data_IF_152498745371
#
_entry.id   IF_152498745371
#
_cell.length_a   1.000
_cell.length_b   1.000
_cell.length_c   1.000
_cell.angle_alpha   90.00
_cell.angle_beta   90.00
_cell.angle_gamma   90.00
#
_symmetry.space_group_name_H-M   'P 1'
#
loop_
_entity.id
_entity.type
_entity.pdbx_description
1 polymer ?
#
# COMPACT_ATOMS: atom_id res chain seq x y z
N UNK A 1 -52.31 -11.82 -14.15
CA UNK A 1 -51.53 -11.37 -14.02
C UNK A 1 -50.32 -10.94 -15.55
N UNK A 2 -51.00 -10.07 -15.81
CA UNK A 2 -50.14 -9.71 -17.16
C UNK A 2 -48.42 -9.98 -17.50
N UNK A 3 -48.10 -10.68 -18.70
CA UNK A 3 -46.49 -11.07 -18.87
C UNK A 3 -45.69 -9.79 -18.16
N UNK A 4 -45.91 -8.55 -18.41
CA UNK A 4 -45.09 -7.43 -18.07
C UNK A 4 -44.80 -7.11 -16.32
N UNK A 5 -46.34 -7.83 -15.39
CA UNK A 5 -45.63 -7.78 -13.76
C UNK A 5 -44.57 -9.19 -13.90
N UNK A 6 -45.08 -9.94 -14.34
CA UNK A 6 -43.49 -11.64 -14.20
C UNK A 6 -42.35 -10.73 -14.82
N UNK A 7 -42.38 -9.88 -15.55
CA UNK A 7 -40.94 -9.30 -16.03
C UNK A 7 -40.23 -8.39 -15.03
N UNK A 8 -41.31 -7.19 -14.71
CA UNK A 8 -40.91 -6.51 -13.51
C UNK A 8 -40.55 -7.10 -11.96
N UNK A 9 -41.34 -8.37 -11.25
CA UNK A 9 -40.70 -8.71 -10.74
C UNK A 9 -39.33 -9.55 -10.60
N UNK A 10 -38.96 -10.35 -11.84
CA UNK A 10 -37.85 -10.71 -11.96
C UNK A 10 -36.74 -10.06 -12.55
N UNK A 11 -37.27 -8.33 -12.73
CA UNK A 11 -35.61 -7.42 -12.34
C UNK A 11 -35.54 -6.97 -10.78
N UNK A 12 -36.58 -7.39 -10.17
CA UNK A 12 -36.35 -6.83 -8.61
C UNK A 12 -35.90 -7.98 -8.27
N UNK A 13 -36.27 -8.73 -8.14
CA UNK A 13 -35.01 -10.01 -7.91
C UNK A 13 -33.71 -10.34 -8.43
N UNK A 14 -33.64 -10.01 -9.44
CA UNK A 14 -32.09 -10.29 -9.84
C UNK A 14 -31.91 -8.79 -9.26
N UNK A 15 -32.10 -7.68 -9.29
CA UNK A 15 -31.69 -6.71 -8.55
C UNK A 15 -31.18 -6.43 -6.98
N UNK A 16 -32.27 -7.37 -6.31
CA UNK A 16 -31.48 -7.69 -5.06
C UNK A 16 -30.54 -8.59 -5.02
N UNK A 17 -30.34 -9.40 -5.77
CA UNK A 17 -29.76 -10.79 -5.65
C UNK A 17 -28.06 -10.68 -5.71
N UNK A 18 -27.78 -9.50 -6.39
CA UNK A 18 -26.58 -8.55 -6.93
C UNK A 18 -26.46 -8.00 -5.59
N UNK A 19 -26.86 -7.22 -4.81
CA UNK A 19 -26.91 -6.23 -3.49
C UNK A 19 -26.31 -7.45 -2.59
N UNK A 20 -27.25 -8.49 -2.51
CA UNK A 20 -27.11 -9.18 -1.29
C UNK A 20 -25.52 -10.16 -1.38
N UNK A 21 -25.06 -10.46 -2.64
CA UNK A 21 -23.68 -10.77 -2.82
C UNK A 21 -22.65 -10.22 -2.83
N UNK A 22 -22.90 -8.77 -3.06
CA UNK A 22 -21.84 -8.12 -2.65
C UNK A 22 -21.63 -7.58 -2.08
N UNK A 23 -22.14 -7.40 -0.41
CA UNK A 23 -22.54 -7.47 1.03
C UNK A 23 -21.36 -9.02 1.69
N UNK A 24 -21.86 -9.77 1.15
CA UNK A 24 -21.39 -11.24 1.65
C UNK A 24 -19.98 -11.36 0.99
N UNK A 25 -19.62 -10.68 -0.27
CA UNK A 25 -17.93 -10.41 -0.42
C UNK A 25 -17.26 -9.88 0.62
N UNK A 26 -17.85 -8.62 0.68
CA UNK A 26 -17.17 -7.77 1.79
C UNK A 26 -17.25 -8.05 3.16
N UNK A 27 -17.94 -8.38 3.69
CA UNK A 27 -17.93 -9.48 4.93
C UNK A 27 -16.55 -10.32 4.94
N UNK A 28 -16.82 -11.44 3.97
CA UNK A 28 -15.80 -12.56 3.59
C UNK A 28 -14.38 -11.74 3.43
N UNK A 29 -13.80 -10.51 2.63
CA UNK A 29 -12.68 -10.05 2.61
C UNK A 29 -12.27 -9.40 3.95
N UNK A 30 -13.11 -9.22 4.83
CA UNK A 30 -13.11 -8.46 6.65
C UNK A 30 -12.60 -9.53 7.03
N UNK A 31 -13.61 -10.48 7.14
CA UNK A 31 -12.68 -11.86 7.76
C UNK A 31 -11.96 -12.39 7.77
N UNK A 32 -11.26 -12.50 6.65
CA UNK A 32 -9.80 -13.11 6.33
C UNK A 32 -8.78 -12.23 6.58
N UNK A 33 -8.93 -10.88 7.34
CA UNK A 33 -7.75 -10.08 8.04
C UNK A 33 -7.55 -11.00 8.80
N UNK A 34 -6.06 -10.78 8.85
CA UNK A 34 -5.47 -11.48 10.52
C UNK A 34 -4.39 -10.80 10.90
N UNK A 35 -4.40 -10.39 12.03
CA UNK A 35 -3.89 -9.70 13.12
C UNK A 35 -2.53 -10.76 13.44
N UNK A 36 -2.25 -11.67 12.97
CA UNK A 36 -1.20 -12.64 13.30
C UNK A 36 -0.52 -12.20 12.33
N UNK A 37 -1.20 -12.38 11.13
CA UNK A 37 0.13 -12.01 9.74
C UNK A 37 0.78 -10.52 9.92
N UNK A 38 -0.23 -9.61 10.05
CA UNK A 38 0.11 -8.13 10.02
C UNK A 38 1.68 -7.84 11.21
N UNK A 39 0.89 -8.58 12.77
CA UNK A 39 1.89 -8.35 13.71
C UNK A 39 3.71 -9.25 13.29
N UNK A 40 3.32 -10.37 12.51
CA UNK A 40 4.90 -10.65 12.06
C UNK A 40 4.87 -10.53 10.63
N UNK A 41 4.56 -9.66 10.25
CA UNK A 41 5.14 -8.55 8.70
C UNK A 41 5.90 -7.24 9.43
N UNK A 42 4.90 -6.78 10.17
CA UNK A 42 5.68 -5.88 11.35
C UNK A 42 7.02 -5.96 12.17
N UNK A 43 6.79 -7.18 12.77
CA UNK A 43 8.10 -7.80 13.21
C UNK A 43 9.28 -7.88 12.40
N UNK A 44 8.93 -8.89 11.32
CA UNK A 44 10.14 -8.93 10.23
C UNK A 44 10.94 -7.69 9.71
N UNK A 45 9.48 -6.54 9.56
CA UNK A 45 10.07 -5.13 9.46
C UNK A 45 11.04 -4.62 10.36
N UNK A 46 10.44 -4.54 11.28
CA UNK A 46 11.30 -4.05 12.77
C UNK A 46 12.50 -5.02 12.88
N UNK A 47 13.00 -6.05 12.60
CA UNK A 47 14.50 -6.85 12.52
C UNK A 47 15.08 -6.77 11.37
N UNK A 48 15.25 -5.79 10.42
CA UNK A 48 15.70 -5.74 9.45
C UNK A 48 16.68 -4.16 10.29
N UNK A 49 16.64 -3.52 12.01
CA UNK A 49 16.82 -2.71 12.55
C UNK A 49 17.18 -1.43 12.39
N UNK A 50 17.19 -1.10 10.74
CA UNK A 50 16.85 -0.27 10.68
C UNK A 50 16.61 -0.05 9.26
N UNK A 51 15.77 0.93 8.84
CA UNK A 51 14.76 1.16 7.21
C UNK A 51 15.06 2.47 6.75
N UNK A 52 16.10 2.64 7.35
CA UNK A 52 16.51 4.62 6.18
C UNK A 52 16.75 4.58 5.25
N UNK A 53 16.17 5.43 4.43
CA UNK A 53 16.47 5.61 2.83
C UNK A 53 18.11 5.43 2.55
N UNK A 54 18.48 5.88 3.65
CA UNK A 54 20.15 6.02 3.11
C UNK A 54 21.13 4.88 4.07
N UNK A 55 20.43 3.80 4.24
CA UNK A 55 20.69 2.27 5.30
C UNK A 55 21.48 1.31 3.75
N UNK A 56 22.14 0.56 4.24
CA UNK A 56 22.60 -0.62 3.82
C UNK A 56 21.95 -1.01 2.97
N UNK A 57 22.05 -1.34 1.63
CA UNK A 57 21.53 -1.93 0.30
C UNK A 57 21.85 -3.28 0.15
N UNK A 58 23.03 -3.67 0.48
CA UNK A 58 23.45 -5.13 0.14
C UNK A 58 23.31 -6.23 1.33
N UNK A 59 23.49 -5.37 2.40
CA UNK A 59 22.69 -7.04 3.47
C UNK A 59 21.29 -7.17 3.01
N UNK A 60 21.65 -8.88 3.35
CA UNK A 60 20.18 -9.39 3.39
C UNK A 60 19.39 -9.47 4.73
N UNK A 61 20.36 -8.97 5.96
CA UNK A 61 19.91 -9.26 7.48
C UNK A 61 19.66 -7.86 7.98
N UNK A 62 19.69 -6.51 7.25
CA UNK A 62 19.78 -5.10 7.77
C UNK A 62 19.33 -3.84 6.42
N UNK A 63 18.94 -3.37 6.95
CA UNK A 63 18.61 -1.63 5.91
C UNK A 63 17.86 -1.82 5.18
N UNK A 64 17.44 -0.57 4.32
CA UNK A 64 16.81 -0.47 3.71
C UNK A 64 16.22 -1.74 2.33
N UNK A 65 17.72 -1.83 1.85
CA UNK A 65 18.28 -3.18 1.08
C UNK A 65 17.32 -4.37 1.20
N UNK A 66 17.75 -5.09 2.44
CA UNK A 66 17.16 -6.12 3.42
C UNK A 66 15.50 -6.00 3.34
N UNK A 67 14.82 -4.93 3.54
CA UNK A 67 13.30 -4.83 3.77
C UNK A 67 12.95 -4.61 2.44
N UNK A 68 13.45 -3.75 1.06
CA UNK A 68 12.54 -3.46 0.07
C UNK A 68 12.40 -4.99 -0.80
N UNK A 69 13.82 -6.19 -0.49
CA UNK A 69 13.94 -7.91 -1.04
C UNK A 69 12.85 -8.11 -0.52
N UNK A 70 12.98 -8.23 0.73
CA UNK A 70 11.83 -9.09 1.47
C UNK A 70 9.99 -8.53 1.44
N UNK A 71 9.62 -7.29 1.19
CA UNK A 71 8.75 -6.74 0.26
C UNK A 71 8.37 -7.61 -0.98
N UNK A 72 9.19 -7.52 -1.46
CA UNK A 72 9.41 -8.52 -3.38
C UNK A 72 8.64 -9.42 -3.22
N UNK A 73 9.52 -10.15 -2.04
CA UNK A 73 9.49 -11.79 -2.28
C UNK A 73 7.96 -11.98 -1.65
N UNK A 74 7.49 -11.29 -0.69
CA UNK A 74 6.10 -11.82 -0.37
C UNK A 74 5.17 -10.72 -1.39
N UNK A 75 5.30 -10.44 -1.98
CA UNK A 75 4.66 -9.68 -3.35
C UNK A 75 4.69 -11.14 -4.33
N UNK A 76 5.81 -11.09 -4.45
CA UNK A 76 6.04 -12.62 -5.32
C UNK A 76 5.29 -14.09 -4.58
N UNK A 77 5.51 -14.28 -3.49
CA UNK A 77 4.85 -15.53 -3.03
C UNK A 77 3.06 -15.22 -3.52
N UNK A 78 2.94 -14.33 -2.75
CA UNK A 78 1.44 -13.86 -3.04
C UNK A 78 1.11 -14.16 -4.20
N UNK A 79 1.37 -13.80 -5.29
CA UNK A 79 1.18 -13.49 -6.87
C UNK A 79 1.51 -15.34 -7.40
N UNK A 80 2.90 -16.05 -6.52
CA UNK A 80 2.48 -17.39 -6.63
C UNK A 80 1.63 -18.18 -6.41
N UNK A 81 0.99 -17.45 -5.07
CA UNK A 81 -0.75 -18.69 -4.62
C UNK A 81 -1.96 -18.06 -5.33
N UNK A 82 -1.56 -17.11 -6.27
CA UNK A 82 -2.88 -16.30 -6.87
C UNK A 82 -2.30 -16.60 -8.55
N UNK A 83 -1.73 -18.00 -9.33
CA UNK A 83 -1.72 -18.03 -9.97
C UNK A 83 -0.55 -16.85 -11.04
N UNK A 84 -0.03 -16.28 -10.54
CA UNK A 84 0.92 -15.31 -11.04
C UNK A 84 -0.29 -13.89 -11.51
N UNK A 85 -1.36 -13.64 -10.62
CA UNK A 85 -1.90 -12.95 -10.90
C UNK A 85 -1.59 -11.16 -10.45
N UNK A 86 -0.26 -11.61 -9.72
CA UNK A 86 -0.04 -9.70 -9.61
C UNK A 86 1.64 -9.94 -10.77
N UNK A 87 1.40 -8.86 -10.87
CA UNK A 87 3.14 -8.18 -11.79
C UNK A 87 3.98 -7.13 -10.57
N UNK A 88 4.77 -7.79 -10.41
CA UNK A 88 5.76 -7.04 -9.07
C UNK A 88 6.80 -7.09 -9.65
N UNK A 89 7.54 -5.52 -9.46
CA UNK A 89 8.37 -5.20 -10.05
C UNK A 89 9.13 -3.87 -8.93
N UNK A 90 10.20 -3.66 -9.19
CA UNK A 90 11.14 -2.13 -8.85
C UNK A 90 10.76 -1.02 -9.70
N UNK A 91 10.21 -0.14 -9.15
CA UNK A 91 10.33 1.24 -9.86
C UNK A 91 11.24 2.09 -8.85
N UNK A 92 12.18 2.69 -9.95
CA UNK A 92 13.52 3.29 -9.28
C UNK A 92 13.65 4.66 -9.49
N UNK A 93 14.21 5.46 -8.97
CA UNK A 93 14.59 6.88 -9.04
C UNK A 93 16.05 7.46 -8.46
N UNK A 94 16.73 8.31 -8.86
CA UNK A 94 18.58 8.09 -8.90
C UNK A 94 18.19 10.05 -7.95
N UNK A 95 18.24 9.66 -7.06
CA UNK A 95 17.99 11.05 -5.86
C UNK A 95 19.63 11.60 -5.61
N UNK A 96 19.74 13.22 -6.60
CA UNK A 96 21.35 13.57 -5.84
C UNK A 96 21.18 14.78 -4.71
N UNK A 97 19.71 14.94 -4.51
CA UNK A 97 20.64 16.25 -3.51
C UNK A 97 18.86 16.13 -3.03
N UNK A 98 18.89 16.82 -1.61
CA UNK A 98 17.76 16.94 -0.68
C UNK A 98 17.91 17.49 0.96
N UNK A 99 17.14 18.19 1.82
CA UNK A 99 17.64 18.46 2.81
C UNK A 99 18.35 17.39 3.88
N UNK A 100 17.39 16.42 3.28
CA UNK A 100 18.05 14.93 3.84
C UNK A 100 18.67 13.91 3.52
N UNK A 101 19.44 14.02 2.25
CA UNK A 101 19.92 13.27 1.60
C UNK A 101 21.81 13.85 1.82
N UNK A 102 22.34 13.00 2.25
CA UNK A 102 23.58 13.73 2.62
C UNK A 102 24.32 12.77 1.01
N UNK A 103 24.02 11.90 0.41
CA UNK A 103 24.81 11.27 -0.86
C UNK A 103 23.77 11.26 -1.54
N UNK A 104 24.10 11.02 -2.93
CA UNK A 104 22.98 10.60 -4.23
C UNK A 104 22.79 9.02 -3.50
N UNK A 105 21.39 9.01 -4.31
CA UNK A 105 20.92 6.92 -3.59
C UNK A 105 20.01 7.20 -4.90
N UNK A 106 19.99 5.72 -4.74
CA UNK A 106 18.54 5.34 -5.46
C UNK A 106 17.74 4.33 -4.76
N UNK A 107 16.48 5.46 -5.42
CA UNK A 107 15.46 5.24 -4.63
C UNK A 107 14.61 3.82 -5.26
N UNK A 108 13.93 3.04 -4.52
CA UNK A 108 13.10 1.98 -4.73
C UNK A 108 12.08 1.48 -4.17
N UNK A 109 10.90 2.15 -4.93
CA UNK A 109 9.63 1.38 -4.78
C UNK A 109 9.00 -0.09 -5.36
N UNK A 110 8.69 -0.54 -4.11
CA UNK A 110 8.27 -2.26 -4.48
C UNK A 110 6.71 -1.91 -4.90
N UNK A 111 5.91 -2.60 -6.24
CA UNK A 111 5.56 -2.17 -6.87
C UNK A 111 4.52 -3.46 -7.27
N UNK A 112 3.05 -3.79 -6.83
CA UNK A 112 2.63 -5.48 -7.09
C UNK A 112 1.09 -4.53 -7.67
N UNK A 113 1.09 -5.21 -8.84
CA UNK A 113 -0.30 -4.41 -9.76
C UNK A 113 -1.14 -6.08 -10.33
N UNK A 114 -2.01 -6.00 -9.68
CA UNK A 114 -3.03 -6.57 -9.77
C UNK A 114 -4.53 -6.22 -10.79
N UNK A 115 -4.23 -6.46 -12.53
CA UNK A 115 -5.07 -6.15 -13.21
C UNK A 115 -6.33 -6.33 -12.63
N UNK A 116 -7.47 -5.43 -13.12
CA UNK A 116 -8.36 -5.28 -13.37
C UNK A 116 -8.83 -5.82 -14.80
N UNK A 117 -10.60 -6.85 -14.65
CA UNK A 117 -11.06 -7.72 -15.68
C UNK A 117 -11.98 -6.40 -16.69
N UNK A 118 -12.00 -5.61 -16.17
CA UNK A 118 -12.82 -4.78 -17.32
C UNK A 118 -12.06 -3.42 -17.40
N UNK A 119 -11.27 -2.51 -16.56
CA UNK A 119 -10.78 -1.22 -16.91
C UNK A 119 -9.25 -1.56 -16.34
N UNK A 120 -8.19 -2.03 -16.67
CA UNK A 120 -7.05 -2.60 -16.50
C UNK A 120 -5.91 -1.59 -16.32
N UNK A 121 -6.46 -0.25 -17.18
CA UNK A 121 -5.71 1.07 -16.84
C UNK A 121 -6.37 1.81 -16.12
N UNK A 122 -7.11 1.46 -15.59
CA UNK A 122 -8.01 2.19 -14.37
C UNK A 122 -7.50 1.57 -12.92
N UNK A 123 -7.06 2.71 -11.87
CA UNK A 123 -6.33 2.13 -10.86
C UNK A 123 -6.55 2.52 -9.58
N UNK A 124 -6.62 2.00 -8.40
CA UNK A 124 -6.79 2.02 -7.10
C UNK A 124 -5.40 1.93 -6.69
N UNK A 125 -4.22 2.84 -5.90
CA UNK A 125 -3.14 2.78 -4.98
C UNK A 125 -3.60 1.99 -3.41
N UNK A 126 -2.74 1.44 -3.19
CA UNK A 126 -2.68 0.93 -1.71
C UNK A 126 -1.43 1.13 -1.49
N UNK A 127 -0.87 2.58 -0.48
CA UNK A 127 0.56 2.47 -0.67
C UNK A 127 0.95 2.48 1.42
N UNK A 128 2.34 1.99 1.90
CA UNK A 128 2.68 2.41 2.79
C UNK A 128 4.39 2.66 2.67
N UNK A 129 4.63 2.84 3.43
CA UNK A 129 6.10 3.34 3.01
C UNK A 129 7.23 2.06 3.70
N UNK A 130 8.05 2.12 3.65
CA UNK A 130 9.86 0.97 3.53
C UNK A 130 10.11 1.23 4.38
N UNK A 131 10.50 2.76 4.36
CA UNK A 131 11.55 3.55 5.02
C UNK A 131 11.04 4.11 5.88
N UNK A 132 12.35 3.95 7.41
CA UNK A 132 11.90 4.68 8.96
C UNK A 132 13.27 5.15 9.33
N UNK A 133 12.83 6.46 10.10
CA UNK A 133 14.29 7.02 10.54
C UNK A 133 14.09 7.46 12.61
N UNK A 134 15.16 7.83 12.85
CA UNK A 134 14.87 7.89 14.20
C UNK A 134 15.04 9.91 14.17
N UNK A 135 14.67 10.19 15.40
CA UNK A 135 14.72 11.97 15.44
C UNK A 135 15.29 12.72 15.09
N UNK A 136 17.08 12.13 14.75
CA UNK A 136 17.38 12.88 13.89
C UNK A 136 17.83 12.11 12.25
N UNK A 137 17.09 13.34 11.29
CA UNK A 137 16.81 12.59 10.06
C UNK A 137 18.06 12.18 8.83
N UNK A 138 18.99 12.68 9.16
CA UNK A 138 20.22 12.13 8.76
C UNK A 138 20.88 10.81 9.35
N UNK A 139 20.72 10.31 10.48
CA UNK A 139 21.44 9.30 11.08
C UNK A 139 20.81 8.12 10.13
N UNK A 140 21.59 7.95 8.95
CA UNK A 140 21.09 6.22 8.87
C UNK A 140 22.13 4.94 9.31
N UNK A 141 22.86 4.90 9.94
CA UNK A 141 23.25 4.13 10.52
C UNK A 141 22.73 3.38 12.03
N UNK A 142 22.33 4.06 13.02
CA UNK A 142 21.43 3.34 13.63
C UNK A 142 20.54 2.78 13.97
N UNK A 143 19.80 2.21 14.68
CA UNK A 143 18.43 1.44 14.65
C UNK A 143 17.50 2.43 14.73
N UNK A 144 16.26 1.78 13.66
CA UNK A 144 15.10 2.79 13.22
C UNK A 144 14.29 1.94 13.10
N UNK A 145 13.64 0.86 14.43
CA UNK A 145 12.89 0.17 14.34
C UNK A 145 11.35 0.31 13.71
N UNK A 146 10.62 1.65 13.74
CA UNK A 146 9.85 2.17 13.06
C UNK A 146 8.49 0.93 12.66
N UNK A 147 8.67 0.81 13.85
CA UNK A 147 7.36 -0.49 14.21
C UNK A 147 5.76 0.38 13.70
N UNK A 148 5.75 1.65 14.30
CA UNK A 148 4.35 2.24 14.24
C UNK A 148 4.62 2.62 12.46
N UNK A 149 5.40 3.80 12.38
CA UNK A 149 6.07 4.50 11.68
C UNK A 149 7.41 3.56 10.57
N UNK A 150 7.20 3.16 9.65
CA UNK A 150 5.58 2.67 9.06
C UNK A 150 5.36 1.36 8.65
N UNK A 151 6.23 0.05 9.27
CA UNK A 151 5.74 -1.10 9.42
C UNK A 151 4.62 -1.58 9.69
N UNK A 152 3.84 -0.54 10.02
CA UNK A 152 2.10 -0.75 10.24
C UNK A 152 1.49 -0.80 8.86
N UNK A 153 2.27 0.61 8.15
CA UNK A 153 1.26 0.73 7.45
C UNK A 153 1.04 -0.20 6.09
N UNK A 154 2.92 -0.69 5.53
CA UNK A 154 3.90 -1.68 5.02
C UNK A 154 3.17 -2.78 4.59
N UNK A 155 2.69 -2.83 6.24
CA UNK A 155 2.39 -4.49 6.93
C UNK A 155 1.00 -4.82 6.17
N UNK A 156 -0.44 -3.94 6.87
CA UNK A 156 -1.50 -3.14 6.23
C UNK A 156 -1.30 -3.98 4.48
N UNK A 157 -0.63 -2.80 3.96
CA UNK A 157 -0.75 -2.93 2.13
C UNK A 157 -0.48 -4.66 1.61
N UNK A 158 0.73 -5.40 2.39
CA UNK A 158 0.72 -6.68 2.04
C UNK A 158 -0.34 -7.45 2.60
N UNK A 159 -1.07 -7.25 3.59
CA UNK A 159 -1.79 -8.24 4.03
C UNK A 159 -3.77 -7.73 3.12
N UNK A 160 -3.31 -6.66 2.56
CA UNK A 160 -4.37 -6.13 1.75
C UNK A 160 -4.36 -7.03 0.44
N UNK A 161 -2.66 -7.30 -0.33
CA UNK A 161 -2.34 -7.76 -1.32
C UNK A 161 -3.18 -9.27 -1.30
N UNK A 162 -2.29 -9.69 0.22
CA UNK A 162 -2.90 -10.86 0.06
C UNK A 162 -4.03 -11.60 0.40
N UNK A 163 -5.04 -10.65 0.92
CA UNK A 163 -6.76 -11.19 0.97
C UNK A 163 -7.06 -10.50 -0.39
N UNK A 164 -6.82 -9.52 -1.34
CA UNK A 164 -7.32 -8.92 -2.28
C UNK A 164 -7.42 -9.69 -3.25
N UNK A 165 -5.99 -10.03 -3.28
CA UNK A 165 -5.21 -11.03 -4.77
C UNK A 165 -6.53 -12.16 -4.88
N UNK A 166 -6.89 -12.85 -4.09
CA UNK A 166 -7.96 -13.71 -4.14
C UNK A 166 -9.59 -13.92 -5.06
N UNK A 167 -9.78 -12.40 -5.33
CA UNK A 167 -10.81 -11.70 -5.90
C UNK A 167 -10.66 -10.82 -7.19
N UNK A 168 -11.45 -10.49 -7.64
CA UNK A 168 -11.56 -10.09 -9.42
C UNK A 168 -12.21 -9.24 -9.46
N UNK A 169 -11.72 -7.66 -9.85
CA UNK A 169 -11.82 -6.45 -9.50
C UNK A 169 -12.32 -5.98 -10.55
N UNK A 170 -13.09 -5.01 -11.25
CA UNK A 170 -13.40 -3.95 -11.88
C UNK A 170 -11.90 -3.52 -12.84
N UNK A 171 -11.92 -2.73 -11.75
CA UNK A 171 -10.11 -1.75 -12.30
C UNK A 171 -8.80 -2.48 -11.41
N UNK A 172 -8.25 -2.14 -11.84
CA UNK A 172 -6.51 -2.72 -11.40
C UNK A 172 -6.93 -2.05 -9.64
N UNK A 173 -5.76 -2.79 -9.04
CA UNK A 173 -5.58 -2.68 -7.46
C UNK A 173 -3.63 -2.13 -7.67
N UNK A 174 -2.97 -1.56 -7.24
CA UNK A 174 -1.72 -1.00 -7.14
C UNK A 174 -1.55 -1.51 -5.56
N UNK A 175 -0.71 -2.28 -4.94
CA UNK A 175 -0.23 -2.29 -3.81
C UNK A 175 1.52 -1.83 -4.12
N UNK A 176 2.20 -1.09 -2.92
CA UNK A 176 3.21 -0.69 -3.36
C UNK A 176 3.96 -0.16 -2.02
N UNK A 177 4.83 -0.38 -1.91
CA UNK A 177 5.96 0.13 -0.66
C UNK A 177 7.00 1.24 -1.07
N UNK A 178 6.51 2.34 -0.81
CA UNK A 178 7.09 3.51 -0.92
C UNK A 178 8.53 3.80 -0.22
N UNK A 179 9.78 3.88 -1.10
CA UNK A 179 10.72 4.75 -0.47
C UNK A 179 11.32 5.98 -0.25
N UNK A 180 11.97 6.25 0.46
CA UNK A 180 12.38 7.70 0.66
C UNK A 180 11.59 8.77 1.44
N UNK A 181 10.38 8.22 1.72
CA UNK A 181 9.41 9.07 2.44
C UNK A 181 9.86 10.14 3.25
N UNK A 182 10.45 9.57 4.32
CA UNK A 182 11.25 10.10 5.35
C UNK A 182 12.18 11.12 5.04
N UNK A 183 13.08 11.04 3.73
CA UNK A 183 13.81 11.69 3.28
C UNK A 183 13.25 13.31 2.39
N UNK A 184 12.21 13.05 2.29
CA UNK A 184 11.51 13.98 1.44
C UNK A 184 10.28 13.91 0.29
N UNK A 185 9.66 12.57 0.61
CA UNK A 185 8.74 11.91 -0.25
C UNK A 185 8.65 11.50 -1.57
N UNK A 186 10.22 11.36 -1.47
CA UNK A 186 10.87 10.59 -3.30
C UNK A 186 10.38 10.03 -3.57
N UNK A 187 10.01 8.72 -3.48
CA UNK A 187 9.36 7.41 -3.47
C UNK A 187 7.69 7.86 -4.30
N UNK A 188 7.38 8.65 -3.61
CA UNK A 188 5.46 9.12 -3.90
C UNK A 188 5.74 9.94 -5.19
N UNK A 189 6.85 11.15 -5.43
CA UNK A 189 7.42 11.78 -6.22
C UNK A 189 7.30 11.17 -7.84
N UNK A 190 8.60 9.77 -7.22
CA UNK A 190 9.12 9.35 -8.48
C UNK A 190 7.89 8.38 -8.65
N UNK A 191 6.88 7.49 -8.10
CA UNK A 191 5.86 6.54 -8.57
C UNK A 191 5.31 7.67 -9.34
N UNK A 192 4.38 9.07 -9.09
CA UNK A 192 3.85 9.86 -9.69
C UNK A 192 4.01 10.68 -10.90
N UNK A 193 5.11 10.45 -11.45
CA UNK A 193 6.19 10.71 -12.33
C UNK A 193 5.66 9.22 -13.55
N UNK A 194 6.47 8.25 -13.22
CA UNK A 194 6.09 7.14 -13.82
C UNK A 194 4.28 6.81 -13.91
N UNK A 195 3.46 6.84 -13.08
CA UNK A 195 2.14 6.90 -13.18
C UNK A 195 1.57 7.68 -14.64
N UNK A 196 2.18 8.95 -14.38
CA UNK A 196 2.33 10.12 -15.72
C UNK A 196 2.71 9.72 -16.81
N UNK A 197 3.71 8.92 -17.16
CA UNK A 197 4.21 8.40 -18.28
C UNK A 197 3.98 7.09 -18.83
N UNK A 198 3.31 6.75 -17.84
CA UNK A 198 2.85 5.06 -18.02
C UNK A 198 0.66 5.29 -18.84
N UNK A 199 0.55 5.99 -18.73
CA UNK A 199 -0.71 6.98 -19.35
C UNK A 199 -1.82 6.12 -18.36
N UNK A 200 -0.80 6.47 -17.13
CA UNK A 200 -1.90 5.43 -15.23
C UNK A 200 -3.22 6.37 -15.22
N UNK A 201 -4.72 5.78 -14.93
CA UNK A 201 -5.90 6.06 -14.45
C UNK A 201 -5.57 6.21 -13.17
N UNK A 202 -5.14 6.86 -12.13
CA UNK A 202 -5.45 7.00 -10.99
C UNK A 202 -6.37 7.38 -10.42
N UNK A 203 -7.44 6.60 -9.96
CA UNK A 203 -8.96 7.25 -9.37
C UNK A 203 -9.08 7.07 -8.10
N UNK A 204 -7.75 7.21 -7.31
CA UNK A 204 -7.82 6.91 -5.62
C UNK A 204 -6.50 6.31 -5.05
N UNK A 205 -6.02 7.03 -3.92
CA UNK A 205 -5.09 6.52 -3.51
C UNK A 205 -4.99 6.49 -1.89
N UNK A 206 -5.12 5.43 -1.18
CA UNK A 206 -5.35 4.82 0.03
C UNK A 206 -4.05 4.66 0.37
N UNK A 207 -3.22 5.78 0.95
CA UNK A 207 -2.05 5.81 1.98
C UNK A 207 -2.31 5.27 3.40
N UNK A 208 -1.30 4.03 3.77
CA UNK A 208 -1.46 3.72 5.09
C UNK A 208 0.05 3.77 5.99
N UNK A 209 -0.21 5.32 7.08
CA UNK A 209 0.40 5.44 7.81
C UNK A 209 0.17 5.77 9.17
N UNK A 210 1.52 5.30 10.12
CA UNK A 210 1.13 5.03 11.41
C UNK A 210 -0.15 4.41 11.90
N UNK A 211 -0.77 3.36 11.31
CA UNK A 211 -1.75 2.72 11.50
C UNK A 211 -1.87 1.81 12.69
N UNK A 212 -0.94 1.77 13.54
CA UNK A 212 -0.93 0.75 14.67
C UNK A 212 -0.88 1.28 15.62
N UNK A 213 -1.15 2.84 16.02
CA UNK A 213 -0.76 2.99 17.25
C UNK A 213 -2.31 3.37 17.84
N UNK A 214 -3.00 2.84 18.85
CA UNK A 214 -4.20 2.87 19.57
C UNK A 214 -3.97 4.08 20.86
N UNK A 215 -3.07 4.25 21.56
CA UNK A 215 -2.86 4.98 22.19
C UNK A 215 -2.78 6.08 22.73
N UNK A 216 -3.50 7.32 22.74
CA UNK A 216 -3.04 8.82 22.73
C UNK A 216 -1.56 8.97 23.97
N UNK A 217 -1.00 10.61 23.64
CA UNK A 217 -0.51 10.28 24.65
C UNK A 217 -0.83 11.25 25.97
N UNK A 218 -2.28 11.29 26.00
CA UNK A 218 -2.73 11.28 27.00
C UNK A 218 -3.38 10.29 27.89
N UNK A 219 -2.65 9.06 27.17
CA UNK A 219 -3.33 7.98 27.71
C UNK A 219 -4.62 6.98 27.48
N UNK A 220 -4.98 7.72 26.51
CA UNK A 220 -6.59 7.54 26.17
C UNK A 220 -6.46 6.44 24.86
N UNK A 221 -6.93 5.30 25.18
CA UNK A 221 -6.58 3.72 24.66
C UNK A 221 -8.55 3.93 23.14
N UNK A 222 -8.01 3.94 21.75
CA UNK A 222 -9.33 3.64 21.36
C UNK A 222 -8.28 3.26 19.88
N UNK A 223 -9.43 1.62 20.03
CA UNK A 223 -8.91 0.46 19.40
C UNK A 223 -10.51 0.38 18.60
N UNK A 224 -11.15 1.67 18.23
CA UNK A 224 -12.39 1.52 17.43
C UNK A 224 -12.63 2.35 16.60
N UNK A 225 -11.79 3.33 16.71
CA UNK A 225 -11.80 4.78 15.35
C UNK A 225 -10.27 4.02 14.71
N UNK A 226 -10.45 5.10 13.90
CA UNK A 226 -8.92 5.46 12.68
C UNK A 226 -9.24 6.71 12.10
N UNK A 227 -8.38 7.39 11.96
CA UNK A 227 -8.17 8.72 11.09
C UNK A 227 -8.03 8.85 9.63
N UNK A 228 -9.30 9.42 8.56
CA UNK A 228 -9.08 9.47 7.63
C UNK A 228 -8.60 10.58 7.43
N UNK A 229 -7.69 11.16 6.69
CA UNK A 229 -7.00 12.43 6.42
C UNK A 229 -7.49 12.67 4.45
N UNK A 230 -8.64 13.48 4.04
CA UNK A 230 -9.21 13.58 2.77
C UNK A 230 -8.24 14.67 2.08
N UNK A 231 -7.48 15.22 1.03
CA UNK A 231 -6.86 16.52 0.10
C UNK A 231 -8.37 16.67 -0.21
N UNK A 232 -8.99 18.14 0.46
CA UNK A 232 -10.10 18.67 -0.92
C UNK A 232 -9.20 18.91 -2.53
N UNK A 233 -10.41 18.86 -3.29
CA UNK A 233 -10.44 18.39 -4.84
C UNK A 233 -9.87 20.29 -4.65
N UNK A 234 -8.89 21.13 -4.32
CA UNK A 234 -8.92 22.62 -4.93
C UNK A 234 -8.43 22.47 -6.26
N UNK A 235 -9.06 22.58 -7.39
CA UNK A 235 -8.93 23.14 -8.28
C UNK A 235 -7.80 23.75 -8.52
N UNK A 236 -6.68 24.25 -8.52
CA UNK A 236 -6.04 25.19 -8.53
C UNK A 236 -5.38 25.40 -9.78
N UNK A 237 -5.54 25.98 -10.52
CA UNK A 237 -5.38 25.95 -12.47
C UNK A 237 -4.01 26.88 -12.37
N UNK A 238 -2.92 26.35 -11.28
CA UNK A 238 -1.59 26.89 -11.45
C UNK A 238 -0.79 25.61 -11.56
N UNK A 239 -1.47 24.54 -12.16
CA UNK A 239 -0.35 23.36 -12.11
C UNK A 239 -1.00 22.56 -13.57
N UNK A 240 -1.88 22.87 -14.48
CA UNK A 240 -2.19 22.60 -15.40
C UNK A 240 -1.22 22.76 -16.74
#
# INVERSE_FOLDING_TARGET
MSKLHYIIILFLIVGQSNLFAQDSMMYNIIDEVSSERIEKDITKLVSFGTRHTLSDTISDKRGIGAARRWIKKEFEIISSECNKCLEVFYEKSYVTEGDRIVFPTWIYNVVAIQRGTKNPNRFIIMSGDIDSRISDPLNYKDDSPGANDNASGMAGTIEAARILSKYKFDNSIIYVGLSGEEQGLFGGQSLAKFAKKSGWDVIGILNNDMIGNIEGVDGVIDNRSFRIFSEPFFFNSKYS
#
